data_IF_364704613389
#
_entry.id   IF_364704613389
#
_cell.length_a   1.000
_cell.length_b   1.000
_cell.length_c   1.000
_cell.angle_alpha   90.00
_cell.angle_beta   90.00
_cell.angle_gamma   90.00
#
_symmetry.space_group_name_H-M   'P 1'
#
loop_
_entity.id
_entity.type
_entity.pdbx_description
1 polymer ?
#
# COMPACT_ATOMS: atom_id res chain seq x y z
N UNK A 1 -10.87 0.60 -13.78
CA UNK A 1 -11.08 1.71 -14.75
C UNK A 1 -9.78 2.08 -15.49
N UNK A 2 -9.09 3.01 -14.22
CA UNK A 2 -8.01 3.56 -14.93
C UNK A 2 -7.00 2.96 -15.21
N UNK A 3 -6.19 1.92 -14.79
CA UNK A 3 -5.35 1.28 -15.35
C UNK A 3 -5.99 0.42 -16.84
N UNK A 4 -6.82 0.30 -16.75
CA UNK A 4 -7.44 0.14 -18.48
C UNK A 4 -7.44 1.35 -19.41
N UNK A 5 -7.59 2.57 -18.84
CA UNK A 5 -7.71 3.77 -19.37
C UNK A 5 -6.00 4.02 -20.40
N UNK A 6 -4.87 3.80 -19.11
CA UNK A 6 -3.77 3.89 -19.00
C UNK A 6 -2.99 2.97 -19.77
N UNK A 7 -3.96 1.18 -20.12
CA UNK A 7 -3.24 0.44 -20.78
C UNK A 7 -2.09 -0.45 -19.61
N UNK A 8 -2.21 -0.06 -18.44
CA UNK A 8 -1.12 -0.02 -17.44
C UNK A 8 -1.83 -1.02 -16.41
N UNK A 9 -1.09 -2.14 -15.97
CA UNK A 9 -0.93 -3.09 -14.78
C UNK A 9 -1.42 -2.43 -13.17
N UNK A 10 -3.39 -2.89 -13.07
CA UNK A 10 -3.20 -2.03 -11.87
C UNK A 10 -2.30 -2.00 -10.44
N UNK A 11 -1.97 -0.69 -10.03
CA UNK A 11 -1.37 -0.47 -9.11
C UNK A 11 -1.94 0.18 -7.74
N UNK A 12 -1.87 -0.50 -6.62
CA UNK A 12 -3.18 -0.05 -5.96
C UNK A 12 -2.74 0.05 -4.53
N UNK A 13 -3.21 0.90 -3.37
CA UNK A 13 -2.58 1.00 -1.86
C UNK A 13 -3.83 0.78 -1.31
N UNK A 14 -3.78 0.04 0.08
CA UNK A 14 -4.01 -0.71 0.97
C UNK A 14 -3.58 0.14 2.46
N UNK A 15 -4.32 0.68 3.49
CA UNK A 15 -4.14 0.89 4.87
C UNK A 15 -4.56 0.45 6.00
N UNK A 16 -4.34 -0.40 6.16
CA UNK A 16 -4.60 -1.39 7.82
C UNK A 16 -4.41 -0.57 8.58
N UNK A 17 -5.25 0.20 9.75
CA UNK A 17 -5.01 0.41 10.42
C UNK A 17 -3.91 1.51 10.60
N UNK A 18 -3.43 2.70 9.80
CA UNK A 18 -2.74 3.76 9.35
C UNK A 18 -3.43 4.69 10.35
N UNK A 19 -3.12 5.15 11.30
CA UNK A 19 -3.90 6.11 12.39
C UNK A 19 -3.48 7.64 11.98
N UNK A 20 -2.23 7.75 12.09
CA UNK A 20 -1.55 8.94 12.14
C UNK A 20 -1.48 9.49 10.57
N UNK A 21 -1.85 11.04 10.67
CA UNK A 21 -2.04 12.04 9.67
C UNK A 21 -0.89 12.12 8.92
N UNK A 22 0.23 12.27 9.67
CA UNK A 22 1.51 12.40 9.23
C UNK A 22 1.72 11.35 8.21
N UNK A 23 1.69 9.77 8.58
CA UNK A 23 2.24 8.79 7.79
C UNK A 23 1.13 8.57 6.80
N UNK A 24 -0.15 8.85 6.50
CA UNK A 24 -0.95 8.33 6.10
C UNK A 24 -0.79 9.44 4.25
N UNK A 25 -1.03 10.83 4.86
CA UNK A 25 -0.29 12.01 4.07
C UNK A 25 1.12 11.38 3.62
N UNK A 26 1.94 11.14 4.34
CA UNK A 26 3.04 10.75 3.46
C UNK A 26 3.01 9.78 2.19
N UNK A 27 2.39 8.92 3.17
CA UNK A 27 1.89 7.71 1.73
C UNK A 27 1.19 8.48 0.82
N UNK A 28 0.21 8.60 1.05
CA UNK A 28 -0.84 8.73 0.02
C UNK A 28 -0.07 9.94 -1.52
N UNK A 29 0.84 11.12 -1.01
CA UNK A 29 2.03 11.85 -1.69
C UNK A 29 3.00 11.28 -2.53
N UNK A 30 3.33 9.62 -2.18
CA UNK A 30 4.54 9.16 -2.36
C UNK A 30 3.35 7.65 -3.84
N UNK A 31 1.97 7.25 -3.25
CA UNK A 31 1.43 6.78 -4.22
C UNK A 31 0.73 7.55 -5.04
N UNK A 32 0.61 8.87 -4.92
CA UNK A 32 0.15 9.58 -5.84
C UNK A 32 1.77 10.16 -7.10
N UNK A 33 2.85 10.50 -6.64
CA UNK A 33 4.49 10.46 -7.35
C UNK A 33 4.62 9.35 -7.90
N UNK A 34 4.18 7.75 -7.84
CA UNK A 34 4.50 6.65 -8.40
C UNK A 34 3.25 6.11 -9.59
N UNK A 35 2.59 7.14 -9.21
CA UNK A 35 1.51 6.46 -10.07
C UNK A 35 0.51 5.34 -9.75
N UNK A 36 -0.26 5.78 -8.81
CA UNK A 36 -1.15 4.28 -7.98
C UNK A 36 -2.75 4.64 -8.43
N UNK A 37 -3.18 4.02 -8.81
CA UNK A 37 -4.67 3.85 -9.78
C UNK A 37 -5.87 3.86 -8.41
N UNK A 38 -5.47 3.84 -7.41
CA UNK A 38 -6.27 4.17 -6.41
C UNK A 38 -5.92 3.78 -4.97
N UNK A 39 -6.70 4.22 -3.94
CA UNK A 39 -6.10 3.84 -2.67
C UNK A 39 -7.25 3.54 -1.41
N UNK A 40 -7.48 2.27 -0.95
CA UNK A 40 -8.14 1.93 0.03
C UNK A 40 -7.85 2.10 1.23
N UNK A 41 -8.98 3.03 2.14
CA UNK A 41 -8.89 3.19 3.71
C UNK A 41 -10.02 2.68 4.42
N UNK A 42 -9.81 2.24 5.48
CA UNK A 42 -11.31 1.50 6.13
C UNK A 42 -11.67 2.98 6.45
N UNK A 43 -13.04 2.99 6.71
CA UNK A 43 -14.19 3.96 7.33
C UNK A 43 -14.25 3.82 8.53
N UNK A 44 -13.15 2.99 9.12
CA UNK A 44 -12.69 2.59 10.79
C UNK A 44 -11.20 2.59 11.16
N UNK A 45 -10.75 2.74 12.31
CA UNK A 45 -9.27 2.62 12.77
C UNK A 45 -8.38 3.23 11.62
N UNK A 46 -8.55 4.42 11.12
CA UNK A 46 -8.23 4.70 10.11
C UNK A 46 -8.28 5.90 9.90
N UNK A 47 -6.81 6.93 9.92
CA UNK A 47 -6.93 8.63 9.41
C UNK A 47 -7.79 8.90 8.57
N UNK A 48 -9.01 9.50 8.26
CA UNK A 48 -9.56 10.06 7.16
C UNK A 48 -8.90 11.32 6.44
N UNK A 49 -9.35 11.47 5.23
CA UNK A 49 -8.90 12.42 4.17
C UNK A 49 -9.52 13.79 5.21
N UNK A 50 -8.17 14.14 6.22
CA UNK A 50 -8.45 15.75 7.06
C UNK A 50 -8.08 16.49 5.87
N UNK A 51 -7.72 18.39 6.80
CA UNK A 51 -7.33 19.09 6.75
C UNK A 51 -5.60 18.55 6.81
N UNK A 52 -5.32 17.78 7.54
CA UNK A 52 -4.15 17.29 8.40
C UNK A 52 -3.04 16.73 7.19
N UNK A 53 -4.29 15.62 6.93
CA UNK A 53 -3.58 14.69 5.94
C UNK A 53 -3.58 15.48 4.57
N UNK A 54 -4.42 16.51 3.95
CA UNK A 54 -4.26 16.81 2.80
C UNK A 54 -2.61 17.88 2.87
N UNK A 55 -2.75 18.57 3.75
CA UNK A 55 -1.49 18.87 4.19
C UNK A 55 -0.30 18.40 4.22
N UNK A 56 -0.45 16.92 4.98
CA UNK A 56 0.59 16.48 4.49
C UNK A 56 0.85 15.44 3.81
N UNK A 57 -0.03 15.32 2.66
CA UNK A 57 0.07 14.70 1.49
C UNK A 57 0.96 16.09 0.39
N UNK A 58 1.10 16.89 0.73
CA UNK A 58 0.87 17.95 -0.07
C UNK A 58 -0.19 18.38 -1.33
N UNK A 59 -1.62 18.22 -0.82
CA UNK A 59 -2.25 18.46 -2.16
C UNK A 59 -2.16 16.88 -2.87
N UNK A 60 -1.17 16.14 -2.65
CA UNK A 60 -1.58 14.52 -2.99
C UNK A 60 -2.52 14.27 -3.15
N UNK A 61 -3.74 14.11 -2.32
CA UNK A 61 -4.94 13.33 -1.76
C UNK A 61 -6.05 14.40 -3.44
N UNK A 62 -5.82 15.39 -3.39
CA UNK A 62 -6.73 15.73 -4.59
C UNK A 62 -6.45 15.31 -5.80
N UNK A 63 -5.39 14.71 -6.35
CA UNK A 63 -5.18 13.72 -7.50
C UNK A 63 -5.61 12.35 -7.21
N UNK A 64 -5.57 11.46 -5.95
CA UNK A 64 -6.07 10.46 -6.08
C UNK A 64 -7.08 10.10 -5.78
N UNK A 65 -7.42 8.50 -6.37
CA UNK A 65 -8.55 8.18 -6.06
C UNK A 65 -8.79 7.32 -5.02
N UNK A 66 -9.35 7.64 -3.75
CA UNK A 66 -9.26 6.98 -2.24
C UNK A 66 -10.91 6.42 -2.44
N UNK A 67 -10.70 5.39 -2.03
CA UNK A 67 -12.63 4.71 -1.43
C UNK A 67 -11.97 4.47 -0.24
N UNK A 68 -13.14 4.80 0.31
CA UNK A 68 -13.23 4.02 2.17
C UNK A 68 -14.23 2.98 1.58
N UNK A 69 -13.93 1.81 2.26
CA UNK A 69 -14.17 1.00 2.44
C UNK A 69 -14.61 0.42 4.00
N UNK A 70 -15.75 -0.20 4.07
CA UNK A 70 -16.62 -0.72 5.83
C UNK A 70 -15.26 -1.93 5.97
N UNK A 71 -15.14 -2.76 5.13
CA UNK A 71 -14.56 -4.36 5.67
C UNK A 71 -13.16 -4.58 4.40
N UNK A 72 -11.85 -4.30 4.89
CA UNK A 72 -10.65 -3.89 3.84
C UNK A 72 -10.87 -5.84 3.36
N UNK A 73 -10.61 -6.75 4.03
CA UNK A 73 -11.04 -7.86 4.04
C UNK A 73 -11.68 -8.07 2.87
N UNK A 74 -13.43 -7.74 3.11
CA UNK A 74 -13.91 -8.28 1.66
C UNK A 74 -13.54 -7.38 0.50
N UNK A 75 -12.90 -6.09 0.43
CA UNK A 75 -12.41 -5.74 -0.64
C UNK A 75 -11.30 -6.27 -1.02
N UNK A 76 -10.45 -6.51 -0.14
CA UNK A 76 -9.50 -7.42 -0.98
C UNK A 76 -9.83 -8.70 -1.50
N UNK A 77 -10.95 -9.09 -0.72
CA UNK A 77 -11.33 -10.85 -1.92
C UNK A 77 -11.76 -10.13 -3.39
N UNK A 78 -12.68 -9.19 -2.97
CA UNK A 78 -13.28 -8.64 -4.23
C UNK A 78 -11.85 -8.32 -5.62
N UNK A 79 -11.09 -7.51 -4.80
CA UNK A 79 -9.87 -7.29 -6.26
C UNK A 79 -9.21 -8.44 -6.58
N UNK A 80 -9.22 -9.67 -5.23
CA UNK A 80 -8.26 -11.17 -5.91
C UNK A 80 -9.22 -11.96 -6.75
N UNK A 81 -10.40 -11.44 -7.16
CA UNK A 81 -12.03 -12.26 -7.54
C UNK A 81 -11.09 -11.37 -9.23
N UNK A 82 -11.29 -10.38 -9.16
CA UNK A 82 -10.55 -9.36 -10.30
C UNK A 82 -9.27 -9.20 -10.68
N UNK A 83 -8.32 -10.58 -10.31
CA UNK A 83 -7.11 -10.98 -10.79
C UNK A 83 -5.89 -9.99 -10.27
N UNK A 84 -6.21 -9.11 -9.41
CA UNK A 84 -5.53 -8.40 -8.43
C UNK A 84 -4.86 -9.26 -7.12
N UNK A 85 -3.46 -9.00 -7.05
CA UNK A 85 -2.76 -10.17 -6.20
C UNK A 85 -2.53 -8.89 -4.38
N UNK A 86 -2.62 -9.15 -3.75
CA UNK A 86 -2.69 -8.42 -2.44
C UNK A 86 -1.09 -8.97 -2.11
N UNK A 87 -0.63 -7.90 -2.11
CA UNK A 87 1.37 -7.73 -1.76
C UNK A 87 1.03 -7.06 -0.15
N UNK A 88 1.37 -8.28 1.04
CA UNK A 88 1.57 -7.28 2.45
C UNK A 88 2.59 -6.89 2.92
N UNK A 89 3.26 -6.05 3.28
CA UNK A 89 4.48 -5.07 3.37
C UNK A 89 5.02 -5.29 5.09
N UNK A 90 5.03 -6.44 5.55
CA UNK A 90 5.51 -7.12 6.74
C UNK A 90 6.62 -7.67 7.51
N UNK A 91 7.46 -7.27 8.21
CA UNK A 91 8.25 -8.21 9.12
C UNK A 91 7.45 -9.34 9.20
N UNK A 92 7.61 -10.41 9.02
CA UNK A 92 7.12 -11.86 9.24
C UNK A 92 7.90 -12.91 8.94
N UNK A 93 8.15 -14.24 9.14
CA UNK A 93 8.77 -15.19 9.09
C UNK A 93 8.65 -16.07 7.76
N UNK A 94 7.52 -15.56 6.90
CA UNK A 94 7.36 -16.09 5.73
C UNK A 94 7.42 -15.36 4.49
N UNK A 95 7.74 -13.79 4.90
CA UNK A 95 7.81 -12.56 4.33
C UNK A 95 9.31 -12.95 3.49
N UNK A 96 9.09 -12.74 1.77
CA UNK A 96 10.04 -12.93 1.20
C UNK A 96 10.92 -11.45 0.85
N UNK A 97 12.24 -11.27 0.87
CA UNK A 97 12.27 -9.76 0.14
C UNK A 97 12.25 -9.28 -0.37
N UNK A 98 11.91 -7.78 -0.24
CA UNK A 98 11.01 -6.57 -1.13
C UNK A 98 11.46 -6.91 -3.00
N UNK A 99 13.03 -6.92 -3.15
CA UNK A 99 13.69 -7.13 -4.07
C UNK A 99 13.50 -8.43 -5.17
N UNK A 100 13.46 -9.56 -4.29
CA UNK A 100 13.12 -10.75 -5.19
C UNK A 100 12.02 -11.00 -5.47
N UNK A 101 10.62 -10.19 -4.78
CA UNK A 101 9.32 -10.40 -4.79
C UNK A 101 9.01 -9.67 -6.93
N UNK A 102 8.78 -10.62 -7.15
CA UNK A 102 8.09 -9.96 -8.25
C UNK A 102 6.64 -9.18 -8.36
N UNK A 103 7.03 -7.84 -8.76
CA UNK A 103 5.77 -6.64 -8.60
C UNK A 103 5.34 -6.37 -9.66
N UNK A 104 5.70 -6.69 -11.04
CA UNK A 104 5.03 -6.64 -12.35
C UNK A 104 3.84 -7.22 -12.15
N UNK A 105 3.35 -7.39 -11.48
CA UNK A 105 1.94 -7.95 -11.86
C UNK A 105 0.29 -7.05 -10.82
N UNK A 106 -0.93 -6.94 -11.24
CA UNK A 106 -1.32 -6.54 -11.29
C UNK A 106 -1.76 -6.66 -9.43
N UNK A 107 -1.80 -5.77 -9.05
CA UNK A 107 -1.55 -5.77 -7.38
C UNK A 107 -1.98 -4.39 -6.74
N UNK A 108 -2.24 -4.82 -5.07
CA UNK A 108 -2.77 -4.28 -4.16
C UNK A 108 -1.59 -3.96 -3.08
N UNK A 109 -0.87 -3.18 -3.12
CA UNK A 109 0.33 -3.27 -1.67
C UNK A 109 -0.86 -2.58 -0.21
N UNK A 110 -0.57 -3.45 0.72
CA UNK A 110 -1.14 -3.53 1.80
C UNK A 110 -0.31 -3.60 3.21
N UNK A 111 -0.49 -2.06 3.60
CA UNK A 111 -0.04 -1.69 4.77
C UNK A 111 -0.41 -1.84 5.89
N UNK A 112 0.03 -2.12 6.94
CA UNK A 112 -0.34 -1.89 8.39
C UNK A 112 -0.26 -0.75 9.06
N UNK A 113 -1.00 -0.73 10.48
CA UNK A 113 -0.84 0.71 11.16
C UNK A 113 0.56 -0.09 12.09
N UNK A 114 1.06 1.46 12.97
CA UNK A 114 1.94 1.79 13.77
C UNK A 114 1.84 0.87 14.51
N UNK A 115 2.95 -0.42 14.84
CA UNK A 115 3.17 -0.90 16.06
C UNK A 115 2.88 -2.28 16.07
N UNK A 116 1.31 -2.60 15.73
CA UNK A 116 0.43 -4.07 15.62
C UNK A 116 0.50 -4.28 14.25
N UNK A 117 0.98 -3.55 13.29
CA UNK A 117 1.51 -4.24 11.52
C UNK A 117 -0.04 -4.44 10.68
N UNK A 118 -0.52 -5.36 10.11
CA UNK A 118 -1.87 -5.58 9.43
C UNK A 118 -2.36 -6.46 10.65
N UNK A 119 -3.34 -6.05 10.71
CA UNK A 119 -4.78 -7.27 11.20
C UNK A 119 -4.95 -8.51 10.52
N UNK A 120 -4.68 -9.39 12.00
CA UNK A 120 -4.49 -10.99 11.39
C UNK A 120 -5.56 -11.30 10.30
N UNK A 121 -6.25 -11.35 10.02
CA UNK A 121 -7.67 -11.82 9.21
C UNK A 121 -6.93 -10.54 8.17
N UNK A 122 -6.43 -9.28 7.89
CA UNK A 122 -6.06 -8.61 6.51
C UNK A 122 -4.65 -9.16 6.07
N UNK A 123 -3.53 -10.03 6.84
CA UNK A 123 -2.38 -10.35 6.85
C UNK A 123 -2.85 -11.86 6.25
N UNK A 124 -3.51 -12.78 6.50
CA UNK A 124 -4.31 -14.03 5.85
C UNK A 124 -5.08 -14.55 4.89
N UNK A 125 -5.36 -12.71 3.92
CA UNK A 125 -5.78 -12.25 2.58
C UNK A 125 -4.79 -12.03 1.60
N UNK A 126 -3.45 -11.58 2.27
CA UNK A 126 -2.11 -11.40 1.29
C UNK A 126 -1.90 -12.72 0.61
N UNK A 127 -1.74 -12.74 -0.46
CA UNK A 127 -1.02 -13.59 -1.53
C UNK A 127 0.58 -13.85 -1.22
N UNK A 128 0.85 -12.86 -0.68
CA UNK A 128 2.32 -12.81 -0.49
C UNK A 128 2.79 -11.68 0.44
N UNK A 129 3.39 -11.72 1.55
CA UNK A 129 3.73 -10.65 2.87
C UNK A 129 5.69 -10.78 1.63
N UNK A 130 6.04 -9.39 1.67
CA UNK A 130 7.79 -8.83 1.71
C UNK A 130 7.55 -8.31 2.91
N UNK A 131 9.06 -7.85 2.63
CA UNK A 131 9.76 -7.19 4.11
C UNK A 131 10.94 -6.76 3.32
N UNK A 132 11.31 -5.65 3.92
CA UNK A 132 12.56 -4.86 4.06
C UNK A 132 13.54 -5.31 4.93
N UNK A 133 14.97 -5.73 4.44
CA UNK A 133 15.73 -6.76 5.57
C UNK A 133 16.44 -5.29 5.89
N UNK A 134 16.48 -5.75 7.59
CA UNK A 134 16.86 -4.62 8.52
C UNK A 134 18.54 -5.29 8.61
N UNK A 135 19.12 -4.31 8.11
CA UNK A 135 21.55 -4.63 8.86
C UNK A 135 21.58 -3.97 10.12
N UNK A 136 20.68 -2.91 10.42
CA UNK A 136 20.88 -2.59 11.97
C UNK A 136 20.78 -3.40 13.44
N UNK A 137 20.74 -2.27 14.11
CA UNK A 137 19.55 -2.62 15.53
C UNK A 137 18.30 -2.90 15.80
N UNK A 138 17.90 -2.12 15.10
CA UNK A 138 16.32 -1.89 14.83
C UNK A 138 15.56 -2.77 14.29
N UNK A 139 14.51 -2.99 14.62
CA UNK A 139 13.73 -4.10 14.08
C UNK A 139 12.74 -3.60 12.96
N UNK A 140 12.47 -2.39 13.11
CA UNK A 140 10.73 -1.81 12.14
C UNK A 140 11.79 -0.41 11.59
N UNK A 141 10.83 0.08 10.19
CA UNK A 141 10.92 1.33 10.07
C UNK A 141 9.66 1.62 10.11
N UNK A 142 9.39 3.15 10.01
CA UNK A 142 8.43 3.66 9.79
C UNK A 142 7.50 3.54 8.99
N UNK A 143 5.84 3.35 8.83
CA UNK A 143 5.28 2.54 8.38
C UNK A 143 5.31 3.41 6.67
N UNK A 144 5.16 4.90 6.44
CA UNK A 144 5.42 5.85 5.68
C UNK A 144 6.60 5.42 5.02
N UNK A 145 8.03 5.47 5.79
CA UNK A 145 8.96 5.05 5.04
C UNK A 145 8.89 3.69 4.60
N UNK A 146 8.63 2.76 4.87
CA UNK A 146 8.72 1.62 4.33
C UNK A 146 7.96 1.28 3.58
N UNK A 147 6.90 1.48 3.63
CA UNK A 147 5.60 1.72 2.43
C UNK A 147 5.57 2.26 1.18
N UNK A 148 6.54 3.77 1.16
CA UNK A 148 7.21 4.92 0.24
C UNK A 148 8.31 3.48 -0.61
N UNK A 149 9.48 3.07 -0.27
CA UNK A 149 10.38 2.03 -0.34
C UNK A 149 9.46 0.83 -1.35
N UNK A 150 8.38 0.11 -1.06
CA UNK A 150 7.63 -0.68 -1.46
C UNK A 150 7.26 -0.28 -2.72
N UNK A 151 5.96 1.10 -2.93
CA UNK A 151 5.61 1.57 -3.95
C UNK A 151 6.75 1.94 -4.73
N UNK A 152 7.84 2.54 -4.75
CA UNK A 152 8.90 2.82 -5.87
C UNK A 152 9.26 1.41 -6.42
N UNK A 153 9.67 0.81 -5.75
CA UNK A 153 9.90 -1.09 -6.14
C UNK A 153 8.91 -0.92 -6.87
N UNK A 154 7.64 -1.13 -6.14
CA UNK A 154 6.53 -1.85 -7.48
C UNK A 154 6.50 -1.06 -8.55
N UNK A 155 6.52 0.22 -8.86
CA UNK A 155 6.27 1.17 -9.58
C UNK A 155 7.70 0.70 -10.31
N UNK A 156 9.02 0.88 -9.91
CA UNK A 156 9.91 0.51 -10.87
C UNK A 156 10.35 -1.04 -11.53
N UNK A 157 9.39 -1.94 -11.01
CA UNK A 157 9.62 -3.19 -11.60
C UNK A 157 8.30 -3.37 -13.12
N UNK A 158 7.47 -2.07 -13.01
CA UNK A 158 6.25 -1.60 -14.19
C UNK A 158 6.89 -0.97 -15.11
N UNK A 159 8.04 -0.90 -15.03
CA UNK A 159 8.58 0.45 -16.36
C UNK A 159 9.18 -0.30 -17.58
N UNK A 160 8.74 -0.35 -18.72
CA UNK A 160 9.30 -1.21 -19.89
C UNK A 160 10.98 -1.05 -19.10
N UNK A 161 11.59 -2.22 -19.62
CA UNK A 161 13.42 -1.86 -19.87
C UNK A 161 13.61 -1.36 -21.17
N UNK A 162 14.69 -0.03 -20.87
CA UNK A 162 14.98 0.29 -21.97
C UNK A 162 15.41 -0.43 -23.05
#
# INVERSE_FOLDING_TARGET
>A
LLANQRQEQPLLLALDGVQDPQNVGTLLRTAEAVGVHGVLLPQRRSAHVTPAVSRASAGAVEHLRIALVTNLVRALQELKGAGVWAVGVEAHPAAIDYASADLNLPLVLVLGGEGEGMHRLVAERCDLLICLPMHGRINSLNVAVAGSIALYQAALARRPHP
#
